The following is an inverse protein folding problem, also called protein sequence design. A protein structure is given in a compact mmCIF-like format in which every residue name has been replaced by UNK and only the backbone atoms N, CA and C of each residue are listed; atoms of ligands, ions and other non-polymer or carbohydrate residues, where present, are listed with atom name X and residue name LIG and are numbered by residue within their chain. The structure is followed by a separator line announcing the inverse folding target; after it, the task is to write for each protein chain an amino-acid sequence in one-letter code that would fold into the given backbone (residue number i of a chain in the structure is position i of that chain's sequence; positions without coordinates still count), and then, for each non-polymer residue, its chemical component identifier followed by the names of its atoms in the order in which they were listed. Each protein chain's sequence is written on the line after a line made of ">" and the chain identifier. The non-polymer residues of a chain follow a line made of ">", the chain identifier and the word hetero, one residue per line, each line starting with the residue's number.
data_IF_366261463774
#
_entry.id   IF_366261463774
#
_cell.length_a   1.000
_cell.length_b   1.000
_cell.length_c   1.000
_cell.angle_alpha   90.00
_cell.angle_beta   90.00
_cell.angle_gamma   90.00
#
_symmetry.space_group_name_H-M   'P 1'
#
loop_
_entity.id
_entity.type
_entity.pdbx_description
1 polymer ?
#
# COMPACT_ATOMS: atom_id res chain seq x y z
N UNK A 1 -4.61 4.71 -14.04
CA UNK A 1 -4.86 4.24 -12.56
C UNK A 1 -6.50 5.03 -11.69
N UNK A 2 -6.61 4.71 -11.07
CA UNK A 2 -8.21 4.76 -10.51
C UNK A 2 -8.12 5.66 -8.58
N UNK A 3 -9.24 6.12 -8.17
CA UNK A 3 -8.79 6.70 -7.02
C UNK A 3 -9.93 5.72 -6.70
N UNK A 4 -9.47 5.65 -4.66
CA UNK A 4 -10.22 4.67 -3.85
C UNK A 4 -10.34 5.39 -2.61
N UNK A 5 -11.05 5.04 -2.02
CA UNK A 5 -11.26 5.28 -0.27
C UNK A 5 -10.69 3.84 0.26
N UNK A 6 -10.09 4.08 1.27
CA UNK A 6 -9.99 2.86 1.95
C UNK A 6 -10.93 2.57 3.57
N UNK A 7 -11.55 1.64 3.32
CA UNK A 7 -12.69 1.15 3.71
C UNK A 7 -12.22 0.77 5.32
N UNK A 8 -11.18 0.06 5.11
CA UNK A 8 -10.68 -0.78 6.35
C UNK A 8 -9.53 -1.19 6.08
N UNK A 9 -8.69 -1.58 7.32
CA UNK A 9 -6.91 -1.69 7.58
C UNK A 9 -7.15 -3.04 8.40
N UNK A 10 -6.52 -3.79 8.72
CA UNK A 10 -5.91 -4.74 8.95
C UNK A 10 -4.16 -5.36 8.72
N UNK A 11 -3.80 -5.10 9.89
CA UNK A 11 -2.11 -5.67 9.28
C UNK A 11 -1.99 -6.97 9.87
N UNK A 12 -1.24 -7.71 8.24
CA UNK A 12 -1.19 -8.97 8.48
C UNK A 12 -0.28 -9.81 9.03
N UNK A 13 -0.22 -11.12 9.05
CA UNK A 13 0.49 -11.63 9.60
C UNK A 13 1.62 -12.09 9.01
N UNK A 14 1.92 -11.76 7.65
CA UNK A 14 2.73 -12.12 6.47
C UNK A 14 3.90 -10.34 6.46
N UNK A 15 5.17 -11.14 6.65
CA UNK A 15 6.07 -10.02 6.54
C UNK A 15 7.43 -10.34 5.73
N UNK A 16 8.27 -9.27 5.13
CA UNK A 16 9.38 -9.52 5.01
C UNK A 16 10.56 -9.22 5.85
N UNK A 17 11.68 -9.53 5.66
CA UNK A 17 12.79 -9.63 6.12
C UNK A 17 13.93 -8.75 5.13
N UNK A 18 14.07 -7.36 5.57
CA UNK A 18 14.91 -6.51 4.63
C UNK A 18 16.43 -6.38 5.40
N UNK A 19 17.39 -6.59 4.33
CA UNK A 19 18.90 -6.04 4.82
C UNK A 19 19.46 -4.51 4.54
N UNK A 20 19.62 -4.18 5.07
CA UNK A 20 20.38 -2.76 5.02
C UNK A 20 21.62 -2.78 5.43
N UNK A 21 22.08 -2.02 4.33
CA UNK A 21 23.95 -1.97 4.84
C UNK A 21 23.94 -0.23 5.00
N UNK A 22 24.56 -0.26 6.08
CA UNK A 22 24.66 0.92 6.75
C UNK A 22 26.32 1.33 6.65
N UNK A 23 26.55 2.40 6.13
CA UNK A 23 27.89 2.78 6.43
C UNK A 23 28.58 4.05 7.29
N UNK A 24 29.53 3.67 8.13
CA UNK A 24 30.12 4.94 8.76
C UNK A 24 30.72 5.43 7.81
N UNK A 25 30.68 6.62 7.07
CA UNK A 25 31.78 7.63 6.68
C UNK A 25 32.95 7.98 7.16
N UNK A 26 32.70 7.92 8.40
CA UNK A 26 34.09 8.67 9.31
C UNK A 26 34.66 7.37 9.76
N UNK A 27 34.69 6.44 10.02
CA UNK A 27 35.38 4.85 10.57
C UNK A 27 35.72 4.03 8.80
N UNK A 28 34.74 4.03 7.99
CA UNK A 28 34.41 3.52 6.83
C UNK A 28 34.04 2.18 7.31
N UNK A 29 33.56 1.71 8.48
CA UNK A 29 32.92 0.55 9.00
C UNK A 29 31.33 0.50 8.34
N UNK A 30 31.58 -0.86 7.94
CA UNK A 30 30.15 -1.68 7.09
C UNK A 30 28.95 -2.31 8.38
N UNK A 31 28.13 -2.04 8.57
CA UNK A 31 26.74 -2.62 9.48
C UNK A 31 26.03 -3.06 8.84
N UNK A 32 25.43 -4.54 8.74
CA UNK A 32 24.46 -5.11 8.39
C UNK A 32 22.82 -5.11 9.56
N UNK A 33 22.11 -4.06 9.25
CA UNK A 33 21.09 -4.25 9.74
C UNK A 33 19.84 -5.42 9.09
N UNK A 34 18.90 -5.41 9.49
CA UNK A 34 17.62 -6.57 9.03
C UNK A 34 16.40 -5.42 10.16
N UNK A 35 15.17 -5.67 8.72
CA UNK A 35 14.56 -4.70 9.07
C UNK A 35 13.44 -5.80 8.79
N UNK A 36 12.64 -5.79 9.87
CA UNK A 36 10.54 -6.43 9.62
C UNK A 36 9.90 -5.64 8.90
N UNK A 37 9.22 -5.77 7.61
CA UNK A 37 8.67 -5.06 7.32
C UNK A 37 7.14 -5.99 7.11
N UNK A 38 6.18 -5.45 7.70
CA UNK A 38 4.93 -6.17 8.00
C UNK A 38 3.96 -5.59 6.61
N UNK A 39 3.24 -6.63 6.33
CA UNK A 39 2.20 -6.27 4.75
C UNK A 39 1.01 -5.98 5.47
N UNK A 40 0.40 -5.03 4.93
CA UNK A 40 -1.45 -4.60 5.88
C UNK A 40 -2.52 -4.72 4.62
N UNK A 41 -3.57 -5.28 4.77
CA UNK A 41 -4.65 -5.46 3.96
C UNK A 41 -5.28 -4.47 3.78
N UNK A 42 -5.67 -4.26 3.27
CA UNK A 42 -6.68 -3.02 2.81
C UNK A 42 -8.31 -3.69 1.53
N UNK A 43 -8.96 -2.87 2.40
CA UNK A 43 -10.29 -2.64 1.61
C UNK A 43 -10.84 -1.97 1.29
N UNK A 44 -10.96 -1.59 -0.04
CA UNK A 44 -11.30 -0.28 -0.88
C UNK A 44 -12.36 -0.11 -1.57
N UNK A 45 -12.67 1.19 -1.88
CA UNK A 45 -13.91 1.35 -2.88
C UNK A 45 -13.36 2.13 -3.72
N UNK A 46 -13.22 1.99 -4.82
CA UNK A 46 -13.36 3.14 -6.09
C UNK A 46 -14.23 4.29 -6.23
N UNK A 47 -13.58 5.16 -6.25
CA UNK A 47 -14.70 6.71 -6.63
C UNK A 47 -14.62 6.67 -7.63
N UNK A 48 -15.62 7.51 -8.03
CA UNK A 48 -15.18 9.15 -9.05
C UNK A 48 -14.69 9.91 -8.81
N UNK A 49 -14.40 10.89 -9.92
CA UNK A 49 -14.44 12.34 -10.28
C UNK A 49 -15.11 13.77 -9.14
N UNK A 50 -16.35 13.04 -8.26
CA UNK A 50 -16.85 13.50 -7.12
C UNK A 50 -16.97 13.26 -6.03
N UNK A 51 -16.04 11.98 -5.74
CA UNK A 51 -15.50 11.77 -4.05
C UNK A 51 -16.37 10.27 -4.42
N UNK A 52 -17.21 10.06 -4.95
CA UNK A 52 -18.29 9.46 -4.37
C UNK A 52 -18.44 7.60 -4.90
N UNK A 53 -18.50 6.38 -4.26
CA UNK A 53 -18.66 5.38 -4.60
C UNK A 53 -18.52 5.10 -6.58
N UNK A 54 -18.25 4.35 -7.13
CA UNK A 54 -18.44 4.25 -8.62
C UNK A 54 -18.72 2.89 -8.66
N UNK A 55 -19.92 3.13 -9.13
CA UNK A 55 -20.59 1.65 -9.30
C UNK A 55 -20.25 0.72 -10.53
N UNK A 56 -19.62 1.49 -10.93
CA UNK A 56 -18.85 0.38 -12.29
C UNK A 56 -17.52 -0.60 -11.69
N UNK A 57 -17.34 -0.43 -10.52
CA UNK A 57 -16.09 -0.85 -9.96
C UNK A 57 -16.52 -1.96 -8.56
N UNK A 58 -16.34 -3.13 -8.74
CA UNK A 58 -16.68 -3.85 -7.25
C UNK A 58 -15.86 -3.14 -5.99
N UNK A 59 -16.72 -3.80 -4.69
CA UNK A 59 -15.25 -3.34 -3.34
C UNK A 59 -14.37 -4.11 -3.84
N UNK A 60 -12.86 -3.50 -3.69
CA UNK A 60 -11.83 -4.58 -4.01
C UNK A 60 -10.90 -4.87 -2.32
N UNK A 61 -11.23 -6.62 -2.00
CA UNK A 61 -11.00 -6.91 -1.12
C UNK A 61 -9.42 -7.12 -0.74
N UNK A 62 -8.74 -7.12 0.21
CA UNK A 62 -7.51 -7.77 0.75
C UNK A 62 -6.49 -7.37 -0.51
N UNK A 63 -6.40 -5.91 -0.69
CA UNK A 63 -5.24 -5.22 -1.54
C UNK A 63 -4.38 -5.47 -0.57
N UNK A 64 -3.23 -5.53 -0.53
CA UNK A 64 -2.04 -5.95 0.31
C UNK A 64 -0.66 -4.27 -0.10
N UNK A 65 -0.43 -3.87 0.87
CA UNK A 65 0.81 -3.06 0.66
C UNK A 65 1.61 -2.76 1.91
N UNK A 66 2.88 -2.97 2.18
CA UNK A 66 3.77 -2.24 2.91
C UNK A 66 3.53 -1.19 3.88
N UNK A 67 3.40 -0.12 2.86
CA UNK A 67 2.85 1.16 3.43
C UNK A 67 1.35 1.27 4.20
N UNK A 68 1.57 1.92 5.33
CA UNK A 68 0.32 1.96 6.16
C UNK A 68 -0.34 3.37 5.89
N UNK A 69 -1.51 2.87 5.88
CA UNK A 69 -2.76 3.94 5.29
C UNK A 69 -3.64 3.81 6.31
N UNK A 70 -3.88 4.90 6.59
CA UNK A 70 -5.76 4.77 7.56
C UNK A 70 -7.41 5.13 6.68
N UNK A 71 -8.07 4.55 7.36
CA UNK A 71 -9.24 4.32 6.95
C UNK A 71 -9.92 5.67 7.24
N UNK A 72 -10.38 5.95 5.72
CA UNK A 72 -11.17 6.82 5.25
C UNK A 72 -10.03 8.28 3.97
N UNK A 73 -8.58 7.22 3.99
CA UNK A 73 -7.79 8.19 3.14
C UNK A 73 -8.32 7.69 1.69
N UNK A 74 -8.26 8.56 0.92
CA UNK A 74 -7.84 8.36 -0.78
C UNK A 74 -6.86 7.95 -0.79
N UNK A 75 -6.27 6.64 -2.04
CA UNK A 75 -5.30 6.23 -3.03
C UNK A 75 -5.79 6.44 -3.81
N UNK A 76 -4.60 6.06 -4.41
CA UNK A 76 -4.09 6.18 -6.28
C UNK A 76 -4.14 4.92 -6.22
N UNK A 77 -4.60 3.62 -6.94
CA UNK A 77 -4.91 2.39 -7.61
C UNK A 77 -4.36 2.01 -8.71
N UNK A 78 -3.56 1.30 -9.23
CA UNK A 78 -3.08 0.67 -10.10
C UNK A 78 -3.89 -0.44 -10.52
N UNK A 79 -5.19 -0.62 -11.62
CA UNK A 79 -5.49 -2.04 -12.44
C UNK A 79 -4.78 -2.73 -13.31
N UNK A 80 -3.58 -3.26 -13.27
CA UNK A 80 -3.34 -4.15 -14.17
C UNK A 80 -4.20 -5.00 -15.16
N UNK A 81 -4.20 -5.05 -16.31
CA UNK A 81 -4.66 -5.99 -17.49
C UNK A 81 -4.31 -7.65 -16.71
N UNK A 82 -5.26 -8.22 -17.06
CA UNK A 82 -5.49 -9.84 -16.64
C UNK A 82 -6.00 -9.78 -15.30
N UNK A 83 -5.24 -11.13 -14.72
CA UNK A 83 -5.45 -11.85 -13.13
C UNK A 83 -4.54 -10.86 -11.88
N UNK A 84 -3.34 -9.88 -12.43
CA UNK A 84 -3.19 -9.31 -11.60
C UNK A 84 -3.97 -8.30 -10.88
N UNK A 85 -3.06 -8.54 -9.25
CA UNK A 85 -3.87 -7.77 -8.33
C UNK A 85 -3.45 -6.45 -8.06
N UNK A 86 -4.76 -5.67 -7.90
CA UNK A 86 -4.85 -4.20 -7.84
C UNK A 86 -3.33 -3.70 -6.98
N UNK A 87 -3.01 -2.60 -7.10
CA UNK A 87 -1.91 -2.19 -6.57
C UNK A 87 -2.10 -0.47 -6.24
N UNK A 88 -1.71 -0.89 -4.67
CA UNK A 88 -1.69 1.07 -4.04
C UNK A 88 -1.04 2.02 -4.35
N UNK A 89 -0.64 2.92 -4.95
CA UNK A 89 0.14 3.40 -5.84
C UNK A 89 0.86 4.17 -4.58
N UNK A 90 -0.12 4.88 -4.04
CA UNK A 90 -0.13 6.30 -3.04
C UNK A 90 -0.96 7.17 -2.38
N UNK A 91 -0.71 8.07 -1.56
CA UNK A 91 -1.74 8.57 -0.56
C UNK A 91 -2.70 9.59 -1.69
N UNK A 92 -3.38 10.02 -1.96
CA UNK A 92 -3.84 11.19 -2.63
C UNK A 92 -4.94 12.14 -1.90
N UNK A 93 -4.12 13.79 -2.00
CA UNK A 93 -5.02 14.82 -1.30
C UNK A 93 -5.97 15.47 -2.21
N UNK A 94 -7.15 15.17 -2.17
CA UNK A 94 -7.63 15.92 -2.67
C UNK A 94 -8.43 17.20 -2.28
#
# INVERSE_FOLDING_TARGET
>A
AVFATIDSAAKSDAFDIEELIVHNEVTGEVFKAHITSYWYEYKLTVIDRFGNPDANYPVLPGIKSKKQFKAGAVVAVALPYGDLTPAIIGEVEL
#
